data_IF_407820858736
#
_entry.id   IF_407820858736
#
_cell.length_a   1.000
_cell.length_b   1.000
_cell.length_c   1.000
_cell.angle_alpha   90.00
_cell.angle_beta   90.00
_cell.angle_gamma   90.00
#
_symmetry.space_group_name_H-M   'P 1'
#
loop_
_entity.id
_entity.type
_entity.pdbx_description
1 polymer ?
#
# COMPACT_ATOMS: atom_id res chain seq x y z
N UNK A 1 35.87 32.07 -26.83
CA UNK A 1 35.29 32.19 -25.68
C UNK A 1 33.76 32.55 -25.44
N UNK A 2 32.68 32.58 -25.63
CA UNK A 2 31.58 32.97 -26.12
C UNK A 2 30.72 32.51 -24.69
N UNK A 3 30.05 33.79 -24.32
CA UNK A 3 29.38 33.45 -22.84
C UNK A 3 28.04 33.53 -23.40
N UNK A 4 27.40 32.57 -23.09
CA UNK A 4 26.09 32.14 -23.38
C UNK A 4 24.67 32.58 -22.04
N UNK A 5 24.41 33.85 -22.06
CA UNK A 5 23.05 34.18 -21.17
C UNK A 5 21.74 33.56 -21.32
N UNK A 6 21.61 33.16 -19.81
CA UNK A 6 20.40 32.11 -20.11
C UNK A 6 19.01 33.59 -19.43
N UNK A 7 18.21 33.43 -21.07
CA UNK A 7 17.42 34.02 -20.44
C UNK A 7 16.15 33.39 -19.81
N UNK A 8 15.36 33.24 -18.58
CA UNK A 8 13.97 33.61 -17.99
C UNK A 8 13.03 34.25 -18.38
N UNK A 9 12.01 33.34 -19.07
CA UNK A 9 11.02 33.45 -19.91
C UNK A 9 9.84 32.82 -18.46
N UNK A 10 9.78 34.29 -17.97
CA UNK A 10 8.21 33.91 -17.64
C UNK A 10 7.07 34.03 -18.50
N UNK A 11 6.35 32.52 -18.57
CA UNK A 11 4.74 32.54 -19.60
C UNK A 11 3.50 32.61 -18.62
N UNK A 12 3.09 33.67 -18.82
CA UNK A 12 1.59 33.99 -18.34
C UNK A 12 1.06 33.86 -19.80
N UNK A 13 -0.66 32.85 -19.84
CA UNK A 13 -1.10 32.66 -20.73
C UNK A 13 -0.87 32.22 -22.50
N UNK A 14 -0.71 31.08 -22.81
CA UNK A 14 -1.49 30.71 -23.91
C UNK A 14 -1.76 28.85 -23.83
N UNK A 15 -3.29 28.95 -24.31
CA UNK A 15 -3.77 27.75 -24.90
C UNK A 15 -2.67 27.12 -26.18
N UNK A 16 -2.11 25.79 -25.65
CA UNK A 16 -1.53 25.05 -26.65
C UNK A 16 -2.34 23.38 -26.78
N UNK A 17 -2.84 23.70 -28.56
CA UNK A 17 -3.01 22.72 -28.95
C UNK A 17 -2.06 22.68 -29.91
N UNK A 18 -1.18 21.22 -29.75
CA UNK A 18 -0.04 20.37 -30.82
C UNK A 18 0.70 19.79 -30.55
N UNK A 19 0.76 17.90 -31.01
CA UNK A 19 1.50 17.10 -31.19
C UNK A 19 3.31 17.90 -30.57
N UNK A 20 3.82 16.67 -29.32
CA UNK A 20 4.67 16.81 -28.97
C UNK A 20 5.47 15.47 -28.96
N UNK A 21 6.80 15.50 -29.55
CA UNK A 21 7.80 14.26 -29.89
C UNK A 21 8.31 13.90 -28.98
N UNK A 22 8.47 12.15 -28.21
CA UNK A 22 8.37 11.47 -27.36
C UNK A 22 10.09 11.95 -26.17
N UNK A 23 10.91 12.52 -27.29
CA UNK A 23 12.07 12.91 -26.74
C UNK A 23 12.29 14.35 -25.93
N UNK A 24 11.92 15.33 -26.38
CA UNK A 24 11.26 16.73 -25.46
C UNK A 24 10.78 16.04 -23.61
N UNK A 25 9.56 15.89 -23.85
CA UNK A 25 9.18 15.60 -22.84
C UNK A 25 10.20 14.96 -21.75
N UNK A 26 11.16 13.86 -21.89
CA UNK A 26 11.80 13.74 -21.03
C UNK A 26 13.29 14.89 -20.42
N UNK A 27 13.75 15.29 -21.41
CA UNK A 27 14.19 16.98 -20.72
C UNK A 27 13.61 17.59 -19.84
N UNK A 28 12.58 17.99 -19.87
CA UNK A 28 11.41 18.56 -19.14
C UNK A 28 11.48 17.90 -17.78
N UNK A 29 11.15 17.02 -17.99
CA UNK A 29 11.08 16.06 -16.47
C UNK A 29 11.87 16.10 -15.33
N UNK A 30 13.35 16.37 -16.35
CA UNK A 30 14.78 15.60 -15.81
C UNK A 30 15.18 17.31 -15.29
N UNK A 31 14.77 18.15 -15.68
CA UNK A 31 15.15 19.65 -15.24
C UNK A 31 14.08 20.20 -14.46
N UNK A 32 12.81 19.89 -13.85
CA UNK A 32 11.77 20.00 -13.06
C UNK A 32 12.68 19.50 -11.90
N UNK A 33 12.84 18.14 -11.75
CA UNK A 33 13.37 17.47 -10.73
C UNK A 33 15.04 17.84 -9.74
N UNK A 34 15.82 18.89 -10.73
CA UNK A 34 16.79 19.53 -10.39
C UNK A 34 16.80 20.76 -9.30
N UNK A 35 15.83 20.99 -9.89
CA UNK A 35 15.04 23.06 -9.48
C UNK A 35 14.41 22.48 -7.95
N UNK A 36 13.59 20.92 -8.41
CA UNK A 36 13.40 21.00 -7.11
C UNK A 36 13.96 20.41 -6.05
N UNK A 37 15.23 19.92 -5.87
CA UNK A 37 15.86 19.33 -4.81
C UNK A 37 17.05 20.75 -4.41
N UNK A 38 17.31 21.84 -5.45
CA UNK A 38 17.83 23.11 -5.28
C UNK A 38 17.17 24.73 -4.21
N UNK A 39 15.58 23.90 -4.22
CA UNK A 39 14.80 24.60 -3.63
C UNK A 39 14.48 24.28 -2.07
N UNK A 40 14.68 22.74 -2.18
CA UNK A 40 14.51 22.22 -0.93
C UNK A 40 16.23 22.40 0.07
N UNK A 41 17.48 22.54 -0.59
CA UNK A 41 18.63 22.91 0.26
C UNK A 41 18.53 24.87 0.79
N UNK A 42 17.36 25.03 0.16
CA UNK A 42 17.47 26.60 0.91
C UNK A 42 16.05 26.62 2.10
N UNK A 43 15.17 26.20 1.74
CA UNK A 43 14.21 26.42 2.64
C UNK A 43 14.29 25.69 3.98
N UNK A 44 15.27 25.28 4.51
CA UNK A 44 15.67 25.69 6.01
C UNK A 44 14.89 27.22 6.07
N UNK A 45 14.21 27.51 6.05
CA UNK A 45 13.85 28.92 6.14
C UNK A 45 12.68 28.78 7.16
N UNK A 46 12.55 29.61 8.17
CA UNK A 46 11.60 29.72 8.91
C UNK A 46 10.39 30.20 8.58
N UNK A 47 9.49 29.28 7.85
CA UNK A 47 8.26 29.45 8.17
C UNK A 47 7.46 29.93 8.95
N UNK A 48 7.05 31.79 8.67
CA UNK A 48 6.86 32.46 10.16
C UNK A 48 5.28 31.75 10.41
N UNK A 49 5.16 31.56 12.22
CA UNK A 49 4.29 31.08 12.67
C UNK A 49 2.39 31.62 12.51
N UNK A 50 2.49 32.44 11.08
CA UNK A 50 1.58 33.42 10.77
C UNK A 50 1.04 32.90 9.59
N UNK A 51 1.96 32.12 8.83
CA UNK A 51 1.20 31.97 7.64
C UNK A 51 -0.40 31.25 7.34
N UNK A 52 -0.50 31.36 6.48
CA UNK A 52 -2.38 31.10 6.16
C UNK A 52 -1.86 29.24 5.81
N UNK A 53 -2.77 28.64 5.85
CA UNK A 53 -3.00 27.05 5.70
C UNK A 53 -3.59 27.26 4.13
N UNK A 54 -4.77 28.14 4.00
CA UNK A 54 -4.95 28.58 2.55
C UNK A 54 -3.53 28.54 1.39
N UNK A 55 -3.04 29.30 1.77
CA UNK A 55 -1.79 30.32 1.20
C UNK A 55 -1.26 28.95 1.11
N UNK A 56 -0.46 28.32 2.33
CA UNK A 56 0.61 27.25 2.20
C UNK A 56 -0.25 26.16 0.59
N UNK A 57 -1.34 25.42 1.00
CA UNK A 57 -2.12 24.75 -0.05
C UNK A 57 -2.04 25.22 -1.53
N UNK A 58 -2.26 26.80 -1.64
CA UNK A 58 -2.25 27.46 -3.19
C UNK A 58 -0.89 27.64 -3.83
N UNK A 59 -0.11 27.61 -2.73
CA UNK A 59 1.68 27.18 -2.98
C UNK A 59 2.16 25.94 -3.69
N UNK A 60 1.77 25.24 -2.90
CA UNK A 60 1.34 23.96 -3.32
C UNK A 60 0.45 23.08 -4.24
N UNK A 61 -0.14 24.12 -5.54
CA UNK A 61 -1.10 23.58 -5.93
C UNK A 61 -2.09 22.99 -5.98
N UNK A 62 -2.83 22.90 -4.21
CA UNK A 62 -3.56 22.83 -3.90
C UNK A 62 -5.37 24.21 -3.90
N UNK A 63 -6.24 23.78 -4.43
CA UNK A 63 -7.26 24.39 -5.14
C UNK A 63 -8.65 23.98 -4.30
N UNK A 64 -9.31 24.71 -3.34
CA UNK A 64 -10.61 24.56 -2.61
C UNK A 64 -10.95 24.49 -3.71
N UNK A 65 -11.93 22.98 -3.17
CA UNK A 65 -13.42 22.69 -4.31
C UNK A 65 -14.70 22.99 -3.70
N UNK A 66 -15.02 23.72 -2.55
CA UNK A 66 -15.73 24.63 -2.03
C UNK A 66 -15.41 25.41 -1.30
N UNK A 67 -16.29 26.72 -0.81
CA UNK A 67 -16.09 27.69 0.11
C UNK A 67 -17.39 27.95 0.67
N UNK A 68 -17.70 27.54 2.14
CA UNK A 68 -19.08 27.61 2.85
C UNK A 68 -18.46 28.72 3.93
N UNK A 69 -18.61 30.07 3.47
CA UNK A 69 -18.32 31.04 4.90
C UNK A 69 -16.45 30.87 5.03
N UNK A 70 -16.61 30.54 6.41
CA UNK A 70 -14.52 29.99 7.14
C UNK A 70 -14.31 29.24 7.15
N UNK A 71 -15.37 28.01 5.98
CA UNK A 71 -14.73 26.30 5.92
C UNK A 71 -14.23 26.65 4.46
N UNK A 72 -13.43 26.18 3.99
CA UNK A 72 -12.76 25.65 3.16
C UNK A 72 -12.56 24.69 3.04
N UNK A 73 -12.69 23.80 1.85
CA UNK A 73 -13.08 22.31 1.72
C UNK A 73 -12.07 22.05 0.50
N UNK A 74 -11.25 20.93 0.16
CA UNK A 74 -10.50 20.36 -0.69
C UNK A 74 -10.69 19.11 -0.89
N UNK A 75 -10.34 18.90 -1.51
CA UNK A 75 -9.48 16.93 -1.56
C UNK A 75 -8.12 16.99 -0.76
N UNK A 76 -8.22 15.97 0.00
CA UNK A 76 -7.00 15.94 0.59
C UNK A 76 -5.64 15.90 -0.08
N UNK A 77 -5.08 16.84 0.63
CA UNK A 77 -3.59 16.93 0.60
C UNK A 77 -2.85 15.72 1.30
N UNK A 78 -3.13 15.14 1.77
CA UNK A 78 -2.52 14.22 2.08
C UNK A 78 -3.25 12.27 1.64
N UNK A 79 -3.87 12.23 1.20
CA UNK A 79 -4.65 10.98 -0.02
C UNK A 79 -4.95 11.70 -1.09
N UNK A 80 -5.24 10.58 -2.00
CA UNK A 80 -6.26 10.82 -3.07
C UNK A 80 -7.60 10.11 -2.59
N UNK A 81 -8.09 11.31 -3.31
CA UNK A 81 -9.60 11.11 -2.58
C UNK A 81 -10.46 12.00 -4.03
N UNK A 82 -12.20 11.41 -4.38
CA UNK A 82 -12.88 12.34 -5.42
C UNK A 82 -13.79 12.74 -4.92
N UNK A 83 -14.21 13.02 -3.63
CA UNK A 83 -15.14 13.86 -2.96
C UNK A 83 -14.04 14.71 -1.87
N UNK A 84 -14.50 16.14 -1.58
CA UNK A 84 -13.16 16.67 -0.80
C UNK A 84 -14.08 16.55 0.70
N UNK A 85 -13.17 16.07 1.17
CA UNK A 85 -13.28 15.63 2.74
C UNK A 85 -11.94 16.44 3.80
N UNK A 86 -10.94 17.51 3.21
CA UNK A 86 -10.29 17.88 4.03
C UNK A 86 -11.06 19.69 4.27
N UNK A 87 -10.84 19.58 4.82
CA UNK A 87 -11.42 21.27 5.51
C UNK A 87 -10.51 22.02 6.34
N UNK A 88 -10.43 23.32 6.11
CA UNK A 88 -9.54 24.49 6.46
C UNK A 88 -10.65 25.03 7.65
N UNK A 89 -10.36 26.12 8.53
CA UNK A 89 -11.39 26.78 8.85
C UNK A 89 -10.28 28.23 9.31
N UNK A 90 -10.51 29.25 8.08
CA UNK A 90 -9.57 30.47 7.44
C UNK A 90 -9.30 31.23 8.62
N UNK A 91 -10.47 30.76 9.99
CA UNK A 91 -10.70 31.80 10.84
C UNK A 91 -9.49 31.54 12.27
N UNK A 92 -9.66 30.41 12.43
CA UNK A 92 -8.79 29.71 13.12
C UNK A 92 -7.33 29.29 13.17
N UNK A 93 -6.99 29.51 11.46
CA UNK A 93 -6.15 28.81 10.77
C UNK A 93 -5.53 27.30 11.25
N UNK A 94 -6.46 26.30 11.04
CA UNK A 94 -6.94 24.96 11.38
C UNK A 94 -7.22 24.33 10.50
N UNK A 95 -6.99 22.91 10.45
CA UNK A 95 -7.78 21.68 9.21
C UNK A 95 -7.79 20.17 10.26
N UNK A 96 -8.86 20.15 8.84
CA UNK A 96 -9.27 18.72 9.69
C UNK A 96 -9.49 17.65 8.55
N UNK A 97 -9.10 16.84 8.32
CA UNK A 97 -9.59 15.28 7.53
C UNK A 97 -10.12 14.59 7.99
N UNK A 98 -11.40 14.98 7.50
CA UNK A 98 -12.79 13.62 7.96
C UNK A 98 -12.29 12.01 7.27
N UNK A 99 -11.60 11.96 6.31
CA UNK A 99 -10.98 10.83 5.81
C UNK A 99 -10.26 10.09 6.71
N UNK A 100 -9.08 10.75 7.34
CA UNK A 100 -8.43 10.48 8.36
C UNK A 100 -8.50 10.65 9.82
N UNK A 101 -9.67 11.32 10.02
CA UNK A 101 -10.04 11.56 11.65
C UNK A 101 -8.84 11.94 11.89
N UNK A 102 -8.13 13.04 11.17
CA UNK A 102 -7.13 13.75 11.56
C UNK A 102 -6.80 15.47 11.79
N UNK A 103 -6.48 16.24 12.62
CA UNK A 103 -6.66 17.61 12.46
C UNK A 103 -5.40 18.65 13.37
N UNK A 104 -5.23 19.86 12.63
CA UNK A 104 -4.32 20.36 13.20
C UNK A 104 -3.91 21.75 12.96
N UNK A 105 -2.33 22.05 12.68
CA UNK A 105 -2.27 23.29 12.39
C UNK A 105 -1.60 23.48 11.10
N UNK A 106 -0.87 24.30 10.77
CA UNK A 106 0.26 24.43 9.45
C UNK A 106 1.04 23.41 10.03
N UNK A 107 1.92 23.61 11.07
CA UNK A 107 3.65 23.00 11.10
C UNK A 107 2.57 20.91 11.34
N UNK A 108 1.38 20.84 11.62
CA UNK A 108 1.33 19.39 11.47
C UNK A 108 0.77 18.99 10.20
N UNK A 109 0.56 19.85 9.14
CA UNK A 109 0.76 19.61 7.99
C UNK A 109 1.85 19.19 7.15
N UNK A 110 2.68 20.41 7.44
CA UNK A 110 3.99 20.16 7.04
C UNK A 110 4.60 19.08 7.40
N UNK A 111 4.56 18.74 8.65
CA UNK A 111 4.92 17.52 8.69
C UNK A 111 4.30 15.60 8.53
N UNK A 112 3.42 15.83 8.45
CA UNK A 112 2.45 14.84 7.30
C UNK A 112 3.00 14.61 5.94
N UNK A 113 2.85 15.57 5.63
CA UNK A 113 3.42 16.19 3.49
C UNK A 113 4.69 15.66 3.65
N UNK A 114 5.75 16.14 4.63
CA UNK A 114 7.53 15.78 5.03
C UNK A 114 8.01 14.68 5.09
N UNK A 115 6.83 13.74 6.00
CA UNK A 115 6.92 12.25 6.73
C UNK A 115 6.39 11.53 5.08
N UNK A 116 5.59 11.64 4.43
CA UNK A 116 5.27 10.67 3.01
C UNK A 116 6.17 11.29 1.78
N UNK A 117 7.09 12.20 1.46
CA UNK A 117 7.59 12.60 0.62
C UNK A 117 9.00 12.03 0.77
N UNK A 118 9.59 11.77 1.97
CA UNK A 118 11.03 10.84 2.65
C UNK A 118 11.05 9.82 2.02
N UNK A 119 9.78 9.00 1.97
CA UNK A 119 9.27 7.60 2.07
C UNK A 119 9.50 7.47 0.49
N UNK A 120 9.32 8.24 -0.14
CA UNK A 120 9.25 7.61 -1.94
C UNK A 120 10.54 7.77 -2.62
N UNK A 121 11.43 8.02 -1.80
CA UNK A 121 13.25 8.73 -2.61
C UNK A 121 14.34 7.31 -2.56
N UNK A 122 13.60 5.94 -1.54
CA UNK A 122 14.45 5.03 -1.59
C UNK A 122 14.34 3.98 -2.46
N UNK A 123 13.39 3.99 -3.11
CA UNK A 123 13.40 2.55 -4.23
C UNK A 123 12.77 3.37 -5.25
N UNK A 124 13.74 3.02 -6.06
CA UNK A 124 14.02 3.18 -7.71
C UNK A 124 13.98 2.09 -8.33
N UNK A 125 13.62 0.80 -8.09
CA UNK A 125 13.42 -0.52 -9.07
C UNK A 125 11.52 -0.63 -8.65
N UNK A 126 10.80 -0.85 -9.69
CA UNK A 126 9.33 -1.20 -9.57
C UNK A 126 9.35 -1.90 -11.19
N UNK A 127 9.66 -3.30 -10.30
CA UNK A 127 9.13 -4.47 -11.07
C UNK A 127 8.03 -5.00 -10.84
N UNK A 128 6.92 -3.94 -11.36
CA UNK A 128 5.76 -4.47 -11.50
C UNK A 128 5.25 -6.31 -11.44
N UNK A 129 5.18 -6.93 -10.26
CA UNK A 129 4.66 -8.49 -10.32
C UNK A 129 3.40 -8.43 -11.28
N UNK A 130 4.07 -9.45 -12.16
CA UNK A 130 3.12 -10.05 -12.88
C UNK A 130 1.82 -10.90 -12.61
N UNK A 131 0.71 -10.19 -11.99
CA UNK A 131 -0.57 -10.81 -11.51
C UNK A 131 -0.99 -11.02 -13.01
N UNK A 132 -1.56 -12.07 -13.10
CA UNK A 132 -2.22 -12.82 -14.27
C UNK A 132 -3.48 -11.97 -14.16
N UNK A 133 -3.32 -11.02 -15.81
CA UNK A 133 -4.34 -10.03 -16.00
C UNK A 133 -5.80 -11.13 -16.02
N UNK A 134 -6.58 -11.80 -15.37
CA UNK A 134 -7.75 -12.46 -15.72
C UNK A 134 -8.83 -11.66 -16.26
N UNK A 135 -8.71 -11.66 -17.07
CA UNK A 135 -9.84 -10.83 -18.00
C UNK A 135 -11.38 -12.07 -17.91
N UNK A 136 -12.32 -11.12 -17.67
CA UNK A 136 -13.89 -12.03 -17.29
C UNK A 136 -13.94 -13.31 -17.25
N UNK A 137 -13.59 -13.88 -15.74
CA UNK A 137 -14.17 -14.60 -15.24
C UNK A 137 -15.67 -14.42 -14.76
N UNK A 138 -17.00 -14.94 -15.55
CA UNK A 138 -18.16 -15.00 -14.72
C UNK A 138 -18.12 -16.04 -13.75
N UNK A 139 -18.48 -15.20 -12.37
CA UNK A 139 -18.68 -16.37 -11.31
C UNK A 139 -19.64 -17.17 -11.55
N UNK A 140 -19.01 -18.48 -11.49
CA UNK A 140 -19.60 -19.83 -11.24
C UNK A 140 -20.47 -19.72 -10.07
N UNK A 141 -21.54 -20.13 -10.57
CA UNK A 141 -23.65 -19.88 -10.15
C UNK A 141 -23.31 -21.20 -9.03
N UNK A 142 -22.72 -21.49 -8.02
CA UNK A 142 -22.85 -22.26 -6.50
C UNK A 142 -21.21 -22.55 -5.72
N UNK A 143 -21.16 -21.44 -4.90
CA UNK A 143 -20.60 -21.67 -3.67
C UNK A 143 -20.70 -19.79 -3.37
N UNK A 144 -21.35 -19.75 -2.02
CA UNK A 144 -21.35 -18.73 -1.30
C UNK A 144 -22.49 -17.25 -1.58
N UNK A 145 -23.81 -17.28 -1.53
CA UNK A 145 -24.39 -15.96 -1.37
C UNK A 145 -23.73 -15.09 -0.52
N UNK A 146 -22.81 -15.09 0.36
CA UNK A 146 -22.87 -14.73 1.10
C UNK A 146 -22.23 -12.82 0.70
N UNK A 147 -21.37 -12.80 -0.01
CA UNK A 147 -20.80 -11.46 -0.76
C UNK A 147 -21.30 -11.48 -1.79
N UNK A 148 -21.91 -10.24 -1.87
CA UNK A 148 -22.46 -9.67 -3.43
C UNK A 148 -22.18 -8.48 -3.78
N UNK A 149 -22.01 -8.13 -4.90
CA UNK A 149 -21.82 -6.68 -5.71
C UNK A 149 -20.22 -6.41 -5.25
N UNK A 150 -19.44 -7.47 -5.35
CA UNK A 150 -17.84 -7.09 -4.93
C UNK A 150 -17.22 -6.49 -6.66
N UNK A 151 -16.81 -5.18 -5.97
CA UNK A 151 -15.93 -4.48 -6.44
C UNK A 151 -14.52 -4.65 -6.03
N UNK A 152 -13.60 -4.47 -6.97
CA UNK A 152 -11.83 -4.58 -7.40
C UNK A 152 -11.58 -3.15 -7.61
N UNK A 153 -11.05 -2.55 -6.34
CA UNK A 153 -10.05 -1.45 -7.23
C UNK A 153 -8.85 -1.32 -6.60
N UNK A 154 -8.06 -0.12 -6.79
CA UNK A 154 -6.44 -0.08 -5.83
C UNK A 154 -6.90 0.55 -4.51
N UNK A 155 -5.75 -0.17 -4.28
CA UNK A 155 -5.73 0.08 -2.59
C UNK A 155 -5.59 1.75 -1.98
N UNK A 156 -6.57 2.65 -1.66
CA UNK A 156 -6.24 4.08 -1.61
C UNK A 156 -7.03 4.08 -0.42
N UNK A 157 -8.36 3.60 0.18
CA UNK A 157 -8.50 3.52 1.38
C UNK A 157 -7.85 3.74 2.75
N UNK A 158 -7.90 4.77 3.45
CA UNK A 158 -7.30 5.05 5.15
C UNK A 158 -7.35 4.28 5.38
N UNK A 159 -8.68 3.81 6.35
CA UNK A 159 -8.68 2.89 7.42
C UNK A 159 -7.71 1.69 7.04
N UNK A 160 -8.00 1.36 6.00
CA UNK A 160 -7.10 0.13 5.38
C UNK A 160 -5.96 -0.15 5.45
N UNK A 161 -5.48 1.13 5.25
CA UNK A 161 -4.05 1.72 5.29
C UNK A 161 -3.48 1.88 6.53
N UNK A 162 -4.55 2.14 7.39
CA UNK A 162 -4.22 2.71 8.82
C UNK A 162 -3.95 0.83 9.58
N UNK A 163 -5.25 0.14 8.83
CA UNK A 163 -4.63 -0.88 9.46
C UNK A 163 -3.66 -2.24 9.43
N UNK A 164 -3.36 -2.01 8.26
CA UNK A 164 -2.17 -2.83 7.59
C UNK A 164 -0.73 -1.90 8.02
N UNK A 165 -1.19 -0.65 8.61
CA UNK A 165 0.19 -0.06 9.39
C UNK A 165 0.43 -0.79 10.87
N UNK A 166 -0.89 -1.00 11.16
CA UNK A 166 -1.21 -1.56 13.04
C UNK A 166 -0.73 -2.94 12.62
N UNK A 167 -0.51 -3.41 11.75
CA UNK A 167 0.63 -4.66 11.26
C UNK A 167 1.55 -4.83 10.93
N UNK A 168 2.31 -3.49 11.36
CA UNK A 168 3.42 -3.42 10.96
C UNK A 168 3.73 -3.34 8.79
N UNK A 169 2.86 -3.73 8.47
CA UNK A 169 2.95 -3.07 6.73
C UNK A 169 3.00 -1.83 6.08
N UNK A 170 3.75 -1.45 5.51
CA UNK A 170 3.97 -0.06 4.91
C UNK A 170 2.82 0.17 3.53
N UNK A 171 2.53 1.32 3.19
CA UNK A 171 1.83 1.77 2.21
C UNK A 171 2.57 1.07 0.55
N UNK A 172 3.76 1.35 0.69
CA UNK A 172 4.26 0.70 -0.16
C UNK A 172 4.42 -0.27 -0.99
N UNK A 173 4.46 -1.80 0.28
CA UNK A 173 4.05 -2.80 0.55
C UNK A 173 2.89 -3.33 -0.12
N UNK A 174 2.00 -2.72 0.55
CA UNK A 174 0.48 -3.03 1.04
C UNK A 174 -0.51 -2.36 -0.66
N UNK A 175 0.40 -1.45 -1.48
CA UNK A 175 -0.37 -0.91 -2.43
C UNK A 175 0.01 -1.71 -3.70
N UNK A 176 1.76 -2.65 -3.73
CA UNK A 176 2.06 -3.56 -4.54
C UNK A 176 1.57 -4.49 -4.39
N UNK A 177 0.99 -5.49 -3.47
CA UNK A 177 0.40 -6.55 -3.47
C UNK A 177 -1.05 -6.77 -3.09
N UNK A 178 -1.63 -5.64 -2.55
CA UNK A 178 -3.23 -5.78 -1.90
C UNK A 178 -4.10 -4.78 -3.02
N UNK A 179 -5.57 -5.44 -2.62
CA UNK A 179 -6.53 -4.52 -4.10
C UNK A 179 -7.44 -3.88 -2.62
N UNK A 180 -8.25 -3.09 -3.15
CA UNK A 180 -8.82 -2.48 -1.92
C UNK A 180 -10.50 -3.33 -2.20
N UNK A 181 -11.12 -4.41 -1.84
CA UNK A 181 -12.38 -4.96 -1.79
C UNK A 181 -13.64 -4.34 -1.61
N UNK A 182 -14.53 -4.01 -2.04
CA UNK A 182 -15.25 -3.52 -1.61
C UNK A 182 -16.68 -4.84 -1.83
N UNK A 183 -17.66 -4.82 -1.20
CA UNK A 183 -18.60 -5.89 -1.53
C UNK A 183 -19.95 -5.57 -0.46
N UNK A 184 -20.95 -6.12 -0.56
CA UNK A 184 -22.19 -6.21 0.47
C UNK A 184 -22.30 -7.25 0.74
N UNK A 185 -22.83 -7.87 2.38
CA UNK A 185 -22.89 -9.11 2.94
C UNK A 185 -24.07 -8.81 3.90
N UNK A 186 -25.36 -9.64 3.94
CA UNK A 186 -26.74 -9.26 3.97
C UNK A 186 -27.44 -8.12 3.66
N UNK A 187 -27.00 -7.32 2.99
CA UNK A 187 -27.58 -6.13 2.62
C UNK A 187 -26.78 -5.18 2.78
N UNK A 188 -25.80 -5.24 3.78
CA UNK A 188 -24.76 -4.38 4.28
C UNK A 188 -23.64 -4.10 3.20
N UNK A 189 -23.38 -2.69 3.49
CA UNK A 189 -21.94 -2.58 2.26
C UNK A 189 -20.73 -2.32 3.68
N UNK A 190 -19.89 -3.15 2.79
CA UNK A 190 -18.55 -3.42 3.71
C UNK A 190 -16.98 -3.01 2.60
N UNK A 191 -16.47 -3.08 3.05
CA UNK A 191 -14.67 -2.90 2.38
C UNK A 191 -13.54 -3.32 3.23
N UNK A 192 -12.94 -4.10 2.58
CA UNK A 192 -11.82 -4.93 3.17
C UNK A 192 -10.28 -4.82 2.33
N UNK A 193 -9.08 -5.15 2.64
CA UNK A 193 -7.97 -5.50 2.03
C UNK A 193 -8.26 -6.66 1.41
N UNK A 194 -7.85 -6.87 0.00
CA UNK A 194 -8.08 -7.93 -0.48
C UNK A 194 -6.60 -8.49 -1.19
N UNK A 195 -6.38 -9.59 -0.94
CA UNK A 195 -5.45 -10.71 -1.58
C UNK A 195 -5.46 -11.39 -2.71
N UNK A 196 -4.96 -11.04 -3.77
CA UNK A 196 -5.48 -12.30 -4.85
C UNK A 196 -5.02 -13.32 -4.25
N UNK A 197 -5.77 -14.75 -5.09
CA UNK A 197 -5.38 -16.18 -5.00
C UNK A 197 -5.52 -16.27 -6.86
N UNK A 198 -4.41 -17.75 -6.92
CA UNK A 198 -4.51 -18.08 -8.16
C UNK A 198 -5.70 -18.55 -8.86
N UNK A 199 -6.95 -18.55 -8.44
CA UNK A 199 -7.84 -18.86 -9.17
C UNK A 199 -9.14 -17.61 -9.32
N UNK A 200 -8.59 -16.48 -8.99
CA UNK A 200 -9.10 -15.27 -9.21
C UNK A 200 -10.17 -15.02 -7.84
N UNK A 201 -10.10 -15.51 -7.01
CA UNK A 201 -10.69 -15.36 -5.40
C UNK A 201 -9.78 -14.22 -4.90
N UNK A 202 -10.00 -13.87 -3.62
CA UNK A 202 -9.48 -12.90 -3.01
C UNK A 202 -9.54 -13.48 -1.31
N UNK A 203 -8.42 -13.19 -0.46
CA UNK A 203 -8.30 -13.39 0.59
C UNK A 203 -8.78 -12.02 1.34
N UNK A 204 -9.62 -11.84 1.73
CA UNK A 204 -9.89 -10.18 2.32
C UNK A 204 -9.96 -10.44 3.96
N UNK A 205 -9.48 -8.82 4.76
CA UNK A 205 -9.14 -8.39 5.80
C UNK A 205 -9.10 -7.09 5.98
N UNK A 206 -10.18 -7.10 7.15
CA UNK A 206 -10.17 -5.75 7.95
C UNK A 206 -9.48 -5.81 9.24
N UNK A 207 -10.20 -5.04 9.90
CA UNK A 207 -9.50 -4.65 11.54
C UNK A 207 -10.17 -5.77 12.40
N UNK A 208 -12.00 -6.06 11.94
CA UNK A 208 -12.92 -6.67 12.07
C UNK A 208 -13.05 -7.93 11.47
N UNK A 209 -12.53 -8.01 10.57
CA UNK A 209 -13.49 -9.31 9.87
C UNK A 209 -11.92 -10.05 8.82
N UNK A 210 -11.91 -11.55 9.00
CA UNK A 210 -11.45 -12.46 7.75
C UNK A 210 -12.40 -12.73 6.76
N UNK A 211 -11.84 -13.04 6.00
CA UNK A 211 -13.03 -13.82 4.95
C UNK A 211 -12.40 -13.88 3.97
N UNK A 212 -13.13 -14.81 2.85
CA UNK A 212 -12.91 -15.63 1.49
C UNK A 212 -13.83 -15.06 0.12
N UNK A 213 -13.48 -14.43 -0.55
CA UNK A 213 -14.12 -14.08 -1.52
C UNK A 213 -14.05 -15.37 -2.54
N UNK A 214 -14.74 -16.00 -2.97
CA UNK A 214 -14.80 -17.56 -4.06
C UNK A 214 -14.05 -17.08 -5.12
N UNK A 215 -13.49 -18.18 -5.37
CA UNK A 215 -12.63 -19.35 -5.23
C UNK A 215 -11.82 -19.35 -4.28
N UNK A 216 -11.91 -20.27 -3.36
CA UNK A 216 -10.84 -20.06 -2.17
C UNK A 216 -9.70 -21.19 -2.98
N UNK A 217 -8.56 -20.25 -2.85
CA UNK A 217 -7.34 -21.44 -3.25
C UNK A 217 -5.58 -20.31 -3.24
N UNK A 218 -4.52 -21.05 -3.28
CA UNK A 218 -3.67 -20.23 -2.86
C UNK A 218 -3.52 -18.99 -3.80
N UNK A 219 -1.95 -18.64 -3.10
CA UNK A 219 -1.62 -17.70 -4.06
C UNK A 219 -0.34 -17.62 -3.84
N UNK A 220 0.27 -17.24 -5.12
CA UNK A 220 1.21 -17.47 -5.96
C UNK A 220 1.91 -16.57 -6.45
N UNK A 221 3.13 -15.85 -5.82
CA UNK A 221 3.79 -14.53 -6.55
C UNK A 221 5.38 -15.17 -6.99
N UNK A 222 5.82 -14.88 -8.15
CA UNK A 222 7.02 -14.91 -9.08
C UNK A 222 7.56 -14.16 -9.23
N UNK A 223 8.57 -13.77 -8.29
CA UNK A 223 10.03 -12.79 -8.43
C UNK A 223 11.28 -13.43 -9.47
N UNK A 224 11.29 -14.44 -9.88
CA UNK A 224 12.34 -14.50 -10.40
C UNK A 224 13.56 -15.09 -9.73
N UNK A 225 13.45 -15.49 -8.21
CA UNK A 225 14.62 -16.20 -7.92
C UNK A 225 14.39 -17.85 -7.52
N UNK A 226 15.30 -18.71 -7.41
CA UNK A 226 15.80 -19.88 -7.53
C UNK A 226 14.57 -20.30 -6.30
N UNK A 227 14.56 -19.81 -5.16
CA UNK A 227 14.27 -20.55 -3.41
C UNK A 227 12.67 -20.19 -3.61
N UNK A 228 11.73 -20.28 -2.81
CA UNK A 228 10.06 -20.39 -2.84
C UNK A 228 10.05 -19.87 -1.54
N UNK A 229 9.16 -18.83 -0.67
CA UNK A 229 9.15 -19.04 0.30
C UNK A 229 7.33 -19.29 0.74
N UNK A 230 6.98 -19.60 1.89
CA UNK A 230 6.01 -20.48 1.76
C UNK A 230 4.99 -19.67 3.06
N UNK A 231 4.07 -19.21 3.27
CA UNK A 231 3.09 -18.23 4.04
C UNK A 231 1.89 -19.43 4.33
N UNK A 232 1.54 -18.79 5.54
CA UNK A 232 0.40 -19.33 6.24
C UNK A 232 -0.83 -18.60 5.56
N UNK A 233 -0.62 -17.26 5.92
CA UNK A 233 -1.62 -15.98 5.44
C UNK A 233 -0.66 -15.05 4.86
N UNK A 234 -1.28 -14.12 3.73
CA UNK A 234 -0.97 -12.84 2.95
C UNK A 234 -0.20 -11.70 4.39
N UNK A 235 -0.76 -11.71 5.29
CA UNK A 235 -0.45 -10.68 6.35
C UNK A 235 1.20 -11.24 6.53
N UNK A 236 1.62 -12.57 6.72
CA UNK A 236 2.49 -12.73 7.00
C UNK A 236 3.65 -12.90 6.11
N UNK A 237 3.47 -13.19 4.70
CA UNK A 237 4.14 -12.78 3.35
C UNK A 237 4.33 -11.49 3.42
N UNK A 238 3.17 -10.35 3.52
CA UNK A 238 3.70 -8.71 3.59
C UNK A 238 4.54 -8.60 4.90
N UNK A 239 4.52 -8.84 5.65
CA UNK A 239 5.46 -8.86 7.14
C UNK A 239 6.73 -9.48 6.74
N UNK A 240 7.12 -9.88 5.87
CA UNK A 240 8.06 -11.22 5.71
C UNK A 240 8.78 -10.05 4.28
N UNK A 241 8.10 -9.52 3.67
CA UNK A 241 8.69 -8.39 2.28
C UNK A 241 8.93 -7.03 3.27
N UNK A 242 8.71 -6.64 4.12
CA UNK A 242 8.76 -5.78 4.78
C UNK A 242 10.01 -5.75 5.37
N UNK A 243 10.28 -6.76 6.09
CA UNK A 243 11.92 -7.53 6.68
C UNK A 243 12.77 -7.56 5.73
N UNK A 244 12.38 -8.13 4.55
CA UNK A 244 13.36 -8.94 3.68
C UNK A 244 13.65 -8.33 2.40
N UNK A 245 12.50 -7.74 1.84
CA UNK A 245 12.19 -7.34 0.21
C UNK A 245 11.24 -8.44 -0.01
N UNK A 246 11.16 -8.39 -1.24
CA UNK A 246 10.51 -9.37 -2.50
C UNK A 246 11.14 -10.68 -2.41
N UNK A 247 9.98 -12.00 -2.59
CA UNK A 247 10.37 -12.87 -2.67
C UNK A 247 9.82 -13.71 -3.74
N UNK A 248 9.77 -14.97 -4.29
CA UNK A 248 9.15 -15.73 -4.60
C UNK A 248 7.99 -16.28 -3.61
N UNK A 249 7.23 -16.47 -3.72
CA UNK A 249 6.09 -16.94 -2.35
C UNK A 249 4.86 -17.89 -3.08
N UNK A 250 5.03 -18.75 -2.01
CA UNK A 250 3.22 -19.72 -1.51
C UNK A 250 2.40 -18.93 -0.69
N UNK A 251 1.62 -18.67 -0.74
CA UNK A 251 0.58 -18.03 0.31
C UNK A 251 -0.53 -19.13 0.53
N UNK A 252 -0.52 -20.48 1.43
CA UNK A 252 -1.93 -21.58 1.37
C UNK A 252 -3.46 -20.56 1.77
N UNK A 253 -2.87 -19.63 2.41
CA UNK A 253 -4.26 -18.79 2.80
C UNK A 253 -5.27 -19.63 4.00
N UNK A 254 -4.87 -20.98 4.15
CA UNK A 254 -5.36 -21.80 4.95
C UNK A 254 -4.73 -23.40 4.54
N UNK A 255 -4.01 -23.58 5.99
CA UNK A 255 -3.30 -25.06 5.97
C UNK A 255 -4.03 -26.32 5.45
N UNK A 256 -5.24 -26.21 4.83
CA UNK A 256 -6.28 -27.00 3.90
C UNK A 256 -5.66 -27.04 2.60
N UNK A 257 -4.89 -26.08 2.23
CA UNK A 257 -4.89 -25.93 0.81
C UNK A 257 -3.33 -26.46 0.29
N UNK A 258 -2.33 -27.14 1.12
CA UNK A 258 -1.29 -27.26 1.36
C UNK A 258 -0.98 -28.47 0.11
N UNK A 259 -1.73 -29.48 -0.23
CA UNK A 259 -2.11 -30.33 -1.33
C UNK A 259 -1.92 -29.87 -3.01
N UNK A 260 -2.79 -28.30 -2.77
CA UNK A 260 -2.92 -27.28 -3.90
C UNK A 260 -1.40 -26.86 -4.48
N UNK A 261 -0.65 -26.60 -3.04
CA UNK A 261 0.77 -26.23 -3.23
C UNK A 261 1.78 -26.93 -3.90
N UNK A 262 1.84 -28.17 -3.91
CA UNK A 262 2.74 -28.88 -4.21
C UNK A 262 3.01 -29.15 -5.56
N UNK A 263 2.37 -28.72 -6.82
CA UNK A 263 2.65 -28.27 -7.93
C UNK A 263 3.77 -27.16 -8.42
N UNK A 264 3.29 -26.26 -7.64
CA UNK A 264 3.60 -24.84 -7.27
C UNK A 264 5.39 -24.93 -6.78
N UNK A 265 5.38 -25.73 -5.41
CA UNK A 265 6.77 -25.73 -4.59
C UNK A 265 7.52 -27.00 -5.37
N UNK A 266 7.24 -27.90 -5.91
CA UNK A 266 7.96 -28.52 -6.76
C UNK A 266 8.93 -28.26 -8.21
N UNK A 267 8.46 -26.70 -8.29
CA UNK A 267 9.45 -25.94 -9.34
C UNK A 267 10.30 -25.28 -8.91
N UNK A 268 10.87 -25.33 -7.06
CA UNK A 268 12.17 -24.86 -6.68
C UNK A 268 12.89 -25.73 -6.21
N UNK A 269 13.60 -25.74 -6.63
CA UNK A 269 15.01 -26.52 -5.48
C UNK A 269 14.93 -26.31 -3.83
N UNK A 270 14.53 -25.18 -3.48
CA UNK A 270 14.35 -25.09 -2.17
C UNK A 270 12.98 -23.88 -1.74
N UNK A 271 13.08 -24.21 -0.67
CA UNK A 271 11.69 -23.89 -0.38
C UNK A 271 11.58 -23.63 1.50
N UNK A 272 11.38 -22.54 1.95
CA UNK A 272 11.61 -22.02 3.28
C UNK A 272 10.09 -21.94 4.22
N UNK A 273 9.26 -22.74 4.74
CA UNK A 273 8.18 -22.54 5.93
C UNK A 273 8.24 -21.39 6.44
N UNK A 274 7.53 -20.70 6.42
CA UNK A 274 7.06 -19.50 7.28
C UNK A 274 5.82 -19.67 8.00
N UNK A 275 5.57 -20.63 8.15
CA UNK A 275 4.29 -21.37 8.74
C UNK A 275 4.26 -20.92 10.49
N UNK A 276 2.57 -20.91 10.82
CA UNK A 276 2.81 -20.31 12.67
C UNK A 276 3.09 -21.29 13.28
N UNK A 277 3.74 -20.99 14.94
CA UNK A 277 4.66 -21.41 15.59
C UNK A 277 3.87 -22.33 16.34
N UNK A 278 2.33 -22.70 15.82
CA UNK A 278 1.50 -23.61 16.67
C UNK A 278 2.00 -24.55 16.10
N UNK A 279 0.54 -25.69 16.61
CA UNK A 279 1.19 -27.30 16.66
C UNK A 279 0.31 -27.45 14.77
N UNK A 280 -0.89 -26.72 14.54
CA UNK A 280 -0.81 -26.83 13.02
C UNK A 280 -0.22 -26.44 11.96
N UNK A 281 0.72 -25.23 12.02
CA UNK A 281 1.83 -24.87 11.13
C UNK A 281 2.69 -25.70 11.36
N UNK A 282 3.33 -26.44 12.60
CA UNK A 282 4.00 -27.17 12.46
C UNK A 282 4.03 -28.57 11.81
N UNK A 283 2.78 -29.04 11.93
CA UNK A 283 2.10 -30.51 11.29
C UNK A 283 2.48 -30.01 9.60
N UNK A 284 1.61 -28.71 9.30
CA UNK A 284 2.20 -28.19 7.57
C UNK A 284 3.22 -28.28 7.00
N UNK A 285 4.14 -27.83 7.98
CA UNK A 285 5.57 -27.59 7.67
C UNK A 285 6.28 -28.98 7.11
N UNK A 286 5.97 -29.98 8.42
CA UNK A 286 5.92 -31.77 7.84
C UNK A 286 5.13 -32.31 6.52
N UNK A 287 4.32 -31.85 6.37
CA UNK A 287 3.24 -32.39 5.27
C UNK A 287 4.30 -31.78 4.24
N UNK A 288 4.83 -30.34 3.95
CA UNK A 288 5.54 -30.04 2.81
C UNK A 288 6.62 -30.81 2.52
N UNK A 289 7.80 -30.95 3.84
CA UNK A 289 8.65 -31.84 3.85
C UNK A 289 8.69 -33.30 3.23
N UNK A 290 7.21 -33.57 3.03
CA UNK A 290 6.75 -34.69 2.55
C UNK A 290 6.69 -34.86 1.27
N UNK A 291 6.19 -33.65 0.79
CA UNK A 291 5.16 -33.64 -0.91
C UNK A 291 6.23 -33.09 -1.64
N UNK A 292 7.30 -32.41 -1.40
CA UNK A 292 8.27 -31.77 -2.07
C UNK A 292 9.05 -32.45 -2.14
N UNK A 293 10.20 -32.45 -3.84
CA UNK A 293 10.94 -32.89 -4.27
C UNK A 293 12.42 -32.64 -4.01
N UNK A 294 12.18 -30.86 -3.24
CA UNK A 294 13.21 -30.54 -3.22
C UNK A 294 13.61 -30.55 -1.63
N UNK A 295 14.94 -29.72 -1.33
CA UNK A 295 15.04 -29.18 0.13
C UNK A 295 14.12 -27.88 0.86
N UNK A 296 13.53 -28.42 2.03
CA UNK A 296 12.73 -27.62 2.77
C UNK A 296 13.08 -27.35 3.98
N UNK A 297 13.20 -26.35 4.29
CA UNK A 297 13.76 -25.56 5.45
C UNK A 297 12.45 -25.05 6.15
N UNK A 298 12.38 -25.42 7.50
CA UNK A 298 11.78 -24.50 8.83
C UNK A 298 12.27 -23.59 9.05
N UNK A 299 11.80 -22.21 8.41
CA UNK A 299 12.25 -21.26 8.93
C UNK A 299 11.77 -20.36 10.24
N UNK A 300 10.63 -20.99 11.08
CA UNK A 300 10.01 -20.62 12.39
C UNK A 300 10.74 -20.02 13.27
N UNK A 301 12.04 -20.68 13.20
CA UNK A 301 13.31 -20.02 14.29
C UNK A 301 13.50 -19.12 14.46
N UNK A 302 13.65 -18.13 13.15
CA UNK A 302 13.76 -16.59 12.95
C UNK A 302 12.83 -15.78 13.74
N UNK A 303 11.42 -16.30 14.26
CA UNK A 303 10.36 -15.79 14.83
C UNK A 303 10.11 -16.82 15.98
N UNK A 304 11.26 -17.66 16.62
CA UNK A 304 10.84 -18.82 17.36
C UNK A 304 9.76 -18.07 19.27
N UNK A 305 9.86 -16.87 19.27
CA UNK A 305 9.51 -16.46 20.28
C UNK A 305 8.03 -16.04 20.17
N UNK A 306 7.42 -15.69 18.65
CA UNK A 306 6.31 -15.12 18.40
C UNK A 306 5.45 -16.05 17.86
N UNK A 307 4.46 -16.21 17.42
CA UNK A 307 3.45 -16.93 16.86
C UNK A 307 3.73 -16.79 15.19
N UNK A 308 3.75 -16.08 15.00
CA UNK A 308 3.48 -15.44 13.43
C UNK A 308 4.71 -14.71 12.85
N UNK A 309 5.31 -14.42 12.00
CA UNK A 309 6.25 -13.69 11.87
C UNK A 309 5.52 -12.29 11.47
N UNK A 310 4.17 -12.33 11.23
CA UNK A 310 3.40 -10.52 11.50
C UNK A 310 3.90 -10.26 12.98
N UNK A 311 3.67 -11.19 14.44
CA UNK A 311 3.96 -10.84 15.44
C UNK A 311 5.37 -10.64 15.82
N UNK A 312 5.87 -11.32 15.19
CA UNK A 312 7.62 -10.52 15.20
C UNK A 312 8.06 -9.48 14.80
N UNK A 313 7.31 -8.81 13.59
CA UNK A 313 7.62 -7.83 13.18
C UNK A 313 6.84 -6.49 13.55
N UNK A 314 5.75 -6.97 14.68
CA UNK A 314 5.21 -5.94 15.22
C UNK A 314 5.62 -5.76 16.86
N UNK A 315 6.34 -6.77 17.09
CA UNK A 315 7.56 -6.69 18.33
C UNK A 315 8.67 -5.76 17.88
N UNK A 316 9.21 -5.41 16.77
CA UNK A 316 10.43 -4.67 16.55
C UNK A 316 10.34 -3.73 16.01
N UNK A 317 8.64 -3.24 15.55
CA UNK A 317 8.45 -1.78 15.12
C UNK A 317 8.52 -1.25 16.85
N UNK A 318 8.86 0.22 16.39
CA UNK A 318 8.34 1.33 17.91
C UNK A 318 7.30 1.45 18.20
N UNK A 319 6.61 0.78 19.29
CA UNK A 319 4.91 1.50 19.61
C UNK A 319 5.37 2.87 19.68
N UNK A 320 4.03 2.87 18.23
CA UNK A 320 3.64 4.00 17.70
C UNK A 320 2.72 3.87 19.07
N UNK A 321 2.49 5.03 20.09
CA UNK A 321 2.33 5.62 21.15
C UNK A 321 0.47 4.56 21.54
N UNK A 322 0.85 3.92 22.02
CA UNK A 322 -0.38 3.38 23.01
C UNK A 322 -1.23 4.31 23.60
N UNK A 323 -2.27 5.22 22.80
CA UNK A 323 -2.72 6.09 23.84
C UNK A 323 -4.34 6.56 22.98
N UNK A 324 -5.30 4.92 23.41
CA UNK A 324 -6.54 5.52 23.12
C UNK A 324 -6.92 3.97 24.07
N UNK A 325 -6.95 3.41 24.60
CA UNK A 325 -7.54 2.33 25.31
C UNK A 325 -7.97 2.87 27.10
N UNK A 326 -9.04 3.44 27.04
CA UNK A 326 -10.04 4.09 28.46
C UNK A 326 -11.35 4.50 28.00
#
# INVERSE_FOLDING_TARGET
>A
MMKRKVYVLYFKHLSFNKVFNKRSTLFLFINHHSTFQQLNKQSKMNISDNMAITEFLQEHGYQPTSVKGNNWWYLSPLRNELTASFKVDVNKNVWYDFGLGKGGNLRTLEKLLLYDNNKWQSSNHVIEPKFPVIQNLQPNKKADEAFTNVTVMELTNHSLLYYLKGRGVSASVATCYCKEIHYTNHGKRYYAVGFANRCGGYEIRNAYFKGCISPKDISIIEHGDDDCHVFEGFIDFLSYVELHGDCNAVVLNSVINITKASSALNKYHKVYCHLDNDEAGRNATKQIMRMCMGEVVDASSEYAESKDINEFLCKRMPRLCSRSQK
#
